data_IF_628031161455
#
_entry.id   IF_628031161455
#
_cell.length_a   1.000
_cell.length_b   1.000
_cell.length_c   1.000
_cell.angle_alpha   90.00
_cell.angle_beta   90.00
_cell.angle_gamma   90.00
#
_symmetry.space_group_name_H-M   'P 1'
#
loop_
_entity.id
_entity.type
_entity.pdbx_description
1 polymer ?
#
# COMPACT_ATOMS: atom_id res chain seq x y z
N UNK A 1 -51.23 25.17 55.68
CA UNK A 1 -50.19 25.46 55.13
C UNK A 1 -49.52 24.37 54.77
N UNK A 2 -48.96 25.29 53.48
CA UNK A 2 -48.22 24.52 52.18
C UNK A 2 -46.55 24.08 52.48
N UNK A 3 -46.94 22.59 51.64
CA UNK A 3 -45.20 22.17 51.63
C UNK A 3 -43.69 22.22 52.02
N UNK A 4 -43.32 21.32 52.43
CA UNK A 4 -41.71 20.94 52.32
C UNK A 4 -41.25 20.27 52.87
N UNK A 5 -40.40 18.91 52.00
CA UNK A 5 -39.67 19.31 50.88
C UNK A 5 -39.35 17.32 50.15
N UNK A 6 -38.74 17.65 49.07
CA UNK A 6 -39.05 16.37 47.97
C UNK A 6 -37.70 15.37 48.96
N UNK A 7 -38.03 14.12 48.20
CA UNK A 7 -36.94 13.06 47.65
C UNK A 7 -35.12 13.00 47.69
N UNK A 8 -34.72 12.04 47.61
CA UNK A 8 -33.99 11.36 47.23
C UNK A 8 -32.97 10.81 47.93
N UNK A 9 -33.12 9.29 47.71
CA UNK A 9 -32.43 7.67 47.74
C UNK A 9 -31.17 8.01 47.28
N UNK A 10 -30.11 7.49 48.07
CA UNK A 10 -28.82 7.09 48.31
C UNK A 10 -28.14 6.44 47.27
N UNK A 11 -27.54 6.45 45.99
CA UNK A 11 -27.37 5.52 44.79
C UNK A 11 -25.79 5.14 44.97
N UNK A 12 -25.16 4.76 45.52
CA UNK A 12 -23.67 4.14 45.59
C UNK A 12 -23.24 3.99 44.45
N UNK A 13 -22.19 4.54 43.89
CA UNK A 13 -21.59 4.26 42.13
C UNK A 13 -21.54 2.73 41.87
N UNK A 14 -21.78 2.59 40.13
CA UNK A 14 -20.88 1.61 39.90
C UNK A 14 -19.93 2.15 38.84
N UNK A 15 -19.02 2.28 38.77
CA UNK A 15 -17.62 2.40 37.71
C UNK A 15 -18.33 2.23 36.94
N UNK A 16 -18.30 2.88 35.81
CA UNK A 16 -17.75 2.61 34.13
C UNK A 16 -16.44 2.15 33.28
N UNK A 17 -16.46 1.18 33.13
CA UNK A 17 -15.35 0.74 32.52
C UNK A 17 -15.53 1.40 31.29
N UNK A 18 -14.60 2.22 30.84
CA UNK A 18 -14.45 3.65 29.92
C UNK A 18 -13.45 2.31 28.95
N UNK A 19 -13.89 2.00 27.91
CA UNK A 19 -13.53 1.08 26.88
C UNK A 19 -13.04 2.27 26.07
N UNK A 20 -11.61 2.40 26.14
CA UNK A 20 -10.77 3.78 25.03
C UNK A 20 -11.49 3.15 23.77
N UNK A 21 -12.12 4.33 23.05
CA UNK A 21 -12.45 4.66 21.72
C UNK A 21 -11.09 4.33 20.78
N UNK A 22 -10.67 2.85 20.40
CA UNK A 22 -9.96 2.90 19.64
C UNK A 22 -10.53 3.27 18.07
N UNK A 23 -10.01 4.71 18.12
CA UNK A 23 -10.16 4.83 16.56
C UNK A 23 -9.35 4.20 15.95
N UNK A 24 -9.83 3.18 15.04
CA UNK A 24 -9.23 2.63 13.91
C UNK A 24 -9.22 3.63 12.71
N UNK A 25 -8.19 4.04 12.65
CA UNK A 25 -8.22 4.75 11.35
C UNK A 25 -8.30 3.92 9.83
N UNK A 26 -9.39 3.79 9.41
CA UNK A 26 -9.87 2.70 8.19
C UNK A 26 -8.80 2.32 7.54
N UNK A 27 -7.68 1.11 7.60
CA UNK A 27 -7.51 0.57 6.85
C UNK A 27 -8.48 0.34 6.03
N UNK A 28 -7.06 0.44 4.65
CA UNK A 28 -8.48 0.31 2.97
C UNK A 28 -8.00 -0.99 3.29
N UNK A 29 -8.80 -2.30 3.40
CA UNK A 29 -8.73 -3.55 2.87
C UNK A 29 -7.63 -3.74 1.82
N UNK A 30 -6.51 -4.32 1.43
CA UNK A 30 -6.04 -4.90 0.72
C UNK A 30 -6.66 -5.60 -0.55
N UNK A 31 -6.60 -4.88 -1.39
CA UNK A 31 -7.64 -5.51 -2.28
C UNK A 31 -6.26 -6.34 -3.13
N UNK A 32 -5.97 -7.37 -3.09
CA UNK A 32 -5.11 -7.92 -3.97
C UNK A 32 -5.14 -7.77 -5.44
N UNK A 33 -4.42 -7.31 -6.20
CA UNK A 33 -4.55 -7.05 -7.66
C UNK A 33 -5.05 -7.95 -8.07
N UNK A 34 -6.24 -7.99 -8.42
CA UNK A 34 -7.29 -9.36 -9.20
C UNK A 34 -7.45 -8.80 -10.66
N UNK A 35 -5.92 -8.13 -10.90
CA UNK A 35 -5.42 -7.84 -12.48
C UNK A 35 -4.88 -8.92 -13.54
N UNK A 36 -5.97 -9.88 -13.98
CA UNK A 36 -5.48 -10.73 -14.49
C UNK A 36 -4.82 -10.20 -15.87
N UNK A 37 -3.63 -10.32 -16.12
CA UNK A 37 -2.68 -9.84 -17.22
C UNK A 37 -2.27 -11.16 -18.24
N UNK A 38 -2.49 -11.16 -19.57
CA UNK A 38 -2.42 -12.36 -20.44
C UNK A 38 -1.69 -13.02 -20.77
N UNK A 39 -0.67 -12.24 -20.07
CA UNK A 39 1.07 -12.69 -20.30
C UNK A 39 1.87 -12.49 -19.10
N UNK A 40 2.84 -13.15 -19.06
CA UNK A 40 4.03 -13.23 -18.51
C UNK A 40 5.15 -12.13 -19.09
N UNK A 41 5.84 -11.24 -18.60
CA UNK A 41 6.98 -11.03 -19.25
C UNK A 41 7.99 -11.71 -19.63
N UNK A 42 8.33 -11.89 -20.34
CA UNK A 42 9.65 -12.58 -21.07
C UNK A 42 10.68 -11.69 -22.09
N UNK A 43 11.61 -12.42 -23.27
CA UNK A 43 12.16 -11.73 -23.67
C UNK A 43 11.96 -11.17 -25.13
N UNK A 44 10.58 -11.97 -25.47
CA UNK A 44 9.91 -11.57 -26.93
C UNK A 44 8.91 -10.51 -26.63
N UNK A 45 8.16 -10.22 -25.61
CA UNK A 45 7.10 -9.74 -24.79
C UNK A 45 6.88 -8.34 -24.37
N UNK A 46 8.19 -7.95 -23.99
CA UNK A 46 8.16 -6.47 -23.20
C UNK A 46 7.10 -5.68 -23.59
N UNK A 47 6.95 -5.44 -25.14
CA UNK A 47 6.26 -3.77 -25.35
C UNK A 47 4.83 -4.50 -24.80
N UNK A 48 4.23 -5.46 -25.17
CA UNK A 48 2.99 -5.90 -25.01
C UNK A 48 3.03 -6.29 -23.76
N UNK A 49 4.05 -6.70 -22.75
CA UNK A 49 4.17 -6.77 -21.04
C UNK A 49 3.51 -5.05 -20.33
N UNK A 50 4.17 -4.19 -21.20
CA UNK A 50 4.62 -3.12 -20.40
C UNK A 50 3.78 -2.59 -20.83
N UNK A 51 2.35 -2.59 -21.80
CA UNK A 51 1.49 -2.14 -22.33
C UNK A 51 -0.11 -2.47 -21.21
N UNK A 52 0.05 -3.67 -20.78
CA UNK A 52 -0.51 -4.18 -19.89
C UNK A 52 -0.79 -3.84 -18.88
N UNK A 53 0.42 -4.28 -18.27
CA UNK A 53 1.01 -3.57 -16.67
C UNK A 53 0.87 -1.79 -16.29
N UNK A 54 1.12 -1.16 -17.52
CA UNK A 54 1.15 0.30 -17.65
C UNK A 54 -0.56 0.52 -17.35
N UNK A 55 -1.52 0.12 -17.82
CA UNK A 55 -2.42 0.05 -17.95
C UNK A 55 -3.66 -0.35 -16.73
N UNK A 56 -3.02 -1.37 -15.95
CA UNK A 56 -3.60 -2.07 -14.92
C UNK A 56 -3.03 -0.81 -14.05
N UNK A 57 -1.52 -0.86 -13.90
CA UNK A 57 -1.35 0.02 -12.30
C UNK A 57 -2.37 1.33 -12.56
N UNK A 58 -2.34 1.90 -13.65
CA UNK A 58 -3.08 3.41 -14.24
C UNK A 58 -4.85 3.20 -13.58
N UNK A 59 -5.15 2.04 -13.77
CA UNK A 59 -6.70 1.26 -13.27
C UNK A 59 -6.81 1.35 -12.14
N UNK A 60 -6.02 1.13 -11.14
CA UNK A 60 -6.00 1.08 -9.97
C UNK A 60 -5.04 1.97 -8.80
N UNK A 61 -4.65 3.17 -10.24
CA UNK A 61 -4.15 4.60 -9.41
C UNK A 61 -3.15 4.56 -8.73
N UNK A 62 -2.03 3.22 -8.84
CA UNK A 62 -0.74 3.17 -8.23
C UNK A 62 0.33 3.76 -9.27
N UNK A 63 0.52 4.72 -10.19
CA UNK A 63 1.30 5.22 -10.89
C UNK A 63 2.26 5.78 -10.25
N UNK A 64 1.57 6.27 -9.25
CA UNK A 64 3.60 7.04 -8.38
C UNK A 64 4.46 6.20 -7.83
N UNK A 65 3.82 4.57 -7.93
CA UNK A 65 4.98 3.87 -7.22
C UNK A 65 6.01 3.66 -8.23
N UNK A 66 5.69 3.42 -9.57
CA UNK A 66 6.50 3.33 -10.59
C UNK A 66 7.30 3.97 -11.24
N UNK A 67 7.28 5.33 -10.79
CA UNK A 67 7.93 6.82 -11.31
C UNK A 67 9.18 6.90 -10.11
N UNK A 68 10.26 6.77 -10.82
CA UNK A 68 11.26 7.41 -10.08
C UNK A 68 12.21 8.14 -9.48
N UNK A 69 10.69 9.39 -10.04
CA UNK A 69 10.70 10.83 -10.02
C UNK A 69 10.60 11.05 -8.80
N UNK A 70 9.35 10.28 -8.01
CA UNK A 70 8.77 10.07 -6.79
C UNK A 70 9.34 10.00 -5.54
N UNK A 71 9.48 10.66 -4.75
CA UNK A 71 10.08 10.27 -3.55
C UNK A 71 8.92 9.65 -2.44
N UNK A 72 9.63 8.45 -2.00
CA UNK A 72 8.67 7.76 -0.81
C UNK A 72 8.46 8.93 -0.06
N UNK A 73 7.39 9.20 0.99
CA UNK A 73 6.87 9.94 2.87
C UNK A 73 8.45 9.68 3.31
N UNK A 74 8.69 10.46 4.44
CA UNK A 74 9.89 10.61 5.03
C UNK A 74 9.53 9.21 6.31
N UNK A 75 10.44 8.55 6.21
CA UNK A 75 9.49 7.43 7.72
C UNK A 75 9.65 7.56 9.01
N UNK A 76 9.51 8.62 9.40
CA UNK A 76 9.85 9.27 10.59
C UNK A 76 9.28 11.00 10.41
N UNK A 77 8.26 11.16 11.09
CA UNK A 77 8.02 12.71 11.49
C UNK A 77 9.21 13.46 12.15
N UNK A 78 8.77 14.91 12.41
CA UNK A 78 9.84 15.70 12.82
C UNK A 78 9.94 15.10 14.30
N UNK A 79 8.75 14.83 15.18
CA UNK A 79 9.96 14.40 16.50
C UNK A 79 10.47 13.02 16.44
N UNK A 80 10.67 12.53 15.34
CA UNK A 80 11.27 10.99 15.61
C UNK A 80 10.15 10.02 15.62
N UNK A 81 8.93 10.24 15.44
CA UNK A 81 8.22 9.10 15.46
C UNK A 81 7.77 8.52 14.13
N UNK A 82 6.93 7.37 14.43
CA UNK A 82 7.13 6.92 12.78
C UNK A 82 5.91 7.34 12.34
N UNK A 83 5.95 7.63 10.97
CA UNK A 83 5.24 8.35 9.98
C UNK A 83 4.08 7.21 9.19
N UNK A 84 3.08 7.28 9.93
CA UNK A 84 1.42 5.96 9.20
C UNK A 84 1.67 6.24 7.38
N UNK A 85 1.78 7.92 7.05
CA UNK A 85 1.70 8.23 5.86
C UNK A 85 3.03 7.25 4.68
N UNK A 86 3.95 6.91 5.49
CA UNK A 86 5.16 6.08 5.28
C UNK A 86 4.76 4.46 5.07
N UNK A 87 4.16 4.15 6.67
CA UNK A 87 3.58 2.52 6.15
C UNK A 87 2.76 2.50 5.11
N UNK A 88 1.45 3.35 5.13
CA UNK A 88 0.70 3.19 3.97
C UNK A 88 1.30 2.88 2.98
N UNK A 89 2.43 4.04 2.73
CA UNK A 89 3.12 3.47 1.16
C UNK A 89 3.74 2.34 1.10
N UNK A 90 4.46 2.29 2.38
CA UNK A 90 5.15 1.07 1.95
C UNK A 90 4.51 -0.06 1.49
N UNK A 91 3.35 -0.55 2.12
CA UNK A 91 2.73 -1.72 2.57
C UNK A 91 1.62 -1.99 0.99
N UNK A 92 1.67 -0.69 0.39
CA UNK A 92 0.72 -0.79 -1.07
C UNK A 92 1.84 -0.63 -2.14
N UNK A 93 3.73 0.21 -1.82
CA UNK A 93 4.35 -0.71 -2.65
C UNK A 93 5.03 -2.22 -2.70
N UNK A 94 4.99 -2.76 -1.68
CA UNK A 94 5.06 -4.05 -1.50
C UNK A 94 4.08 -5.13 -2.18
N UNK A 95 3.06 -4.71 -2.12
CA UNK A 95 1.99 -5.48 -2.46
C UNK A 95 2.34 -5.32 -4.39
N UNK A 96 2.29 -3.96 -5.11
CA UNK A 96 2.81 -3.68 -5.94
C UNK A 96 3.94 -4.37 -6.59
N UNK A 97 5.19 -4.09 -6.03
CA UNK A 97 6.45 -5.25 -5.94
C UNK A 97 5.91 -6.62 -5.94
N UNK A 98 5.56 -7.37 -5.10
CA UNK A 98 4.85 -8.83 -5.47
C UNK A 98 4.25 -8.90 -6.70
N UNK A 99 3.12 -8.25 -7.36
CA UNK A 99 2.41 -8.21 -8.33
C UNK A 99 3.13 -8.28 -9.71
N UNK A 100 4.13 -6.91 -9.50
CA UNK A 100 4.90 -7.17 -10.81
C UNK A 100 5.70 -8.01 -10.85
N UNK A 101 6.45 -8.65 -9.76
CA UNK A 101 7.63 -10.01 -9.92
C UNK A 101 6.24 -11.58 -10.26
N UNK A 102 5.44 -11.43 -9.48
CA UNK A 102 4.37 -12.89 -9.76
C UNK A 102 4.06 -12.44 -11.85
N UNK A 103 3.92 -11.19 -12.05
CA UNK A 103 3.92 -10.96 -13.77
C UNK A 103 5.21 -11.27 -14.53
N UNK A 104 6.59 -11.43 -13.84
CA UNK A 104 7.69 -12.01 -14.82
C UNK A 104 7.73 -13.43 -14.46
N UNK A 105 8.58 -13.49 -16.05
CA UNK A 105 8.41 -15.23 -16.03
C UNK A 105 10.05 -15.33 -15.46
N UNK A 106 10.14 -16.69 -15.08
CA UNK A 106 11.27 -17.04 -13.84
C UNK A 106 12.37 -17.29 -14.80
N UNK A 107 13.27 -16.79 -16.22
CA UNK A 107 13.90 -16.56 -17.12
C UNK A 107 14.64 -15.14 -16.67
N UNK A 108 14.16 -13.60 -16.27
CA UNK A 108 13.87 -12.86 -15.80
C UNK A 108 14.43 -12.65 -14.67
N UNK A 109 13.03 -13.11 -13.91
CA UNK A 109 13.64 -12.94 -12.39
C UNK A 109 14.59 -13.12 -11.37
N UNK A 110 16.00 -13.42 -11.88
CA UNK A 110 17.50 -13.79 -11.67
C UNK A 110 17.62 -12.16 -11.35
N UNK A 111 17.48 -11.54 -12.89
CA UNK A 111 18.06 -10.26 -12.78
C UNK A 111 17.54 -8.99 -11.67
N UNK A 112 16.14 -9.22 -11.01
CA UNK A 112 15.40 -8.65 -10.43
C UNK A 112 16.28 -8.32 -8.65
N UNK A 113 16.90 -9.98 -8.25
CA UNK A 113 17.18 -9.74 -7.34
C UNK A 113 17.94 -8.23 -6.96
N UNK A 114 17.43 -8.15 -5.40
CA UNK A 114 18.23 -6.35 -4.54
C UNK A 114 17.09 -5.83 -4.97
N UNK A 115 16.59 -5.57 -6.41
CA UNK A 115 15.19 -4.69 -6.14
C UNK A 115 14.37 -4.97 -5.07
N UNK A 116 13.84 -3.89 -4.28
CA UNK A 116 13.24 -3.67 -2.59
C UNK A 116 11.90 -3.02 -2.95
N UNK A 117 12.03 -2.45 -4.56
CA UNK A 117 10.71 -1.49 -4.13
C UNK A 117 9.61 -1.79 -5.88
N UNK A 118 8.63 -1.53 -6.37
CA UNK A 118 8.13 -1.14 -7.14
C UNK A 118 8.38 -0.38 -8.31
N UNK A 119 9.12 1.06 -8.20
CA UNK A 119 9.65 1.79 -8.74
C UNK A 119 11.26 0.68 -9.41
N UNK A 120 12.09 0.40 -8.17
CA UNK A 120 13.12 -0.25 -8.61
C UNK A 120 13.38 -1.78 -9.72
N UNK A 121 11.87 -2.46 -9.40
CA UNK A 121 11.77 -3.15 -10.56
C UNK A 121 11.11 -2.93 -11.94
N UNK A 122 10.31 -1.80 -11.83
CA UNK A 122 9.81 -1.38 -13.10
C UNK A 122 11.43 -0.69 -13.70
N UNK A 123 12.03 -0.05 -13.27
CA UNK A 123 13.32 0.77 -13.45
C UNK A 123 14.47 -0.20 -14.17
N UNK A 124 14.07 -1.26 -13.81
CA UNK A 124 15.70 -2.18 -14.33
C UNK A 124 14.75 -3.17 -15.15
N UNK A 125 13.53 -3.69 -15.35
CA UNK A 125 12.99 -4.21 -16.43
C UNK A 125 13.07 -3.48 -17.85
N UNK A 126 12.89 -1.85 -17.71
CA UNK A 126 13.16 -0.96 -18.73
C UNK A 126 14.76 -0.76 -19.34
N UNK A 127 15.50 -1.04 -18.44
CA UNK A 127 16.55 -1.06 -18.46
C UNK A 127 17.51 -2.55 -19.32
N UNK A 128 16.94 -3.16 -18.91
CA UNK A 128 17.35 -4.82 -19.50
C UNK A 128 17.28 -4.54 -21.03
N UNK A 129 15.58 -3.75 -21.00
CA UNK A 129 14.98 -4.07 -23.05
C UNK A 129 15.01 -2.72 -23.61
N UNK A 130 15.95 -2.09 -22.45
CA UNK A 130 16.05 -0.41 -23.53
C UNK A 130 16.77 -0.49 -24.60
N UNK A 131 17.52 -1.64 -25.10
CA UNK A 131 18.50 -1.83 -26.32
C UNK A 131 17.13 -2.87 -27.11
N UNK A 132 16.09 -3.34 -26.76
CA UNK A 132 15.02 -4.09 -27.64
C UNK A 132 13.92 -3.01 -28.27
N UNK A 133 14.24 -1.78 -28.19
CA UNK A 133 12.79 -0.76 -28.77
C UNK A 133 13.18 0.22 -30.01
#
# INVERSE_FOLDING_TARGET
>A
MVSKHETASSATAMRGVDATHISTTGLKPLTPLKLELTVKLDHNNFLLWKQQVQAAIKGIQLSAYIDPSISPPSSKNLDGTMNESYLDWEQQDQILLCWLLSSISQGILPELVGCSTASEVWSTVERIFSSHS
#
